data_IF_120543232254
#
_entry.id   IF_120543232254
#
_cell.length_a   1.000
_cell.length_b   1.000
_cell.length_c   1.000
_cell.angle_alpha   90.00
_cell.angle_beta   90.00
_cell.angle_gamma   90.00
#
_symmetry.space_group_name_H-M   'P 1'
#
loop_
_entity.id
_entity.type
_entity.pdbx_description
1 polymer ?
#
# COMPACT_ATOMS: atom_id res chain seq x y z
N UNK A 1 -32.05 -6.14 -18.75
CA UNK A 1 -31.70 -6.97 -17.54
C UNK A 1 -32.97 -6.42 -16.45
N UNK A 2 -33.66 -6.78 -16.10
CA UNK A 2 -34.73 -6.26 -15.01
C UNK A 2 -33.87 -6.24 -13.36
N UNK A 3 -33.80 -5.54 -12.75
CA UNK A 3 -33.20 -5.84 -11.78
C UNK A 3 -33.41 -7.01 -10.53
N UNK A 4 -34.59 -7.25 -11.09
CA UNK A 4 -35.34 -8.62 -10.04
C UNK A 4 -34.34 -9.83 -10.68
N UNK A 5 -33.92 -9.77 -11.75
CA UNK A 5 -33.20 -11.00 -12.72
C UNK A 5 -31.62 -11.24 -12.17
N UNK A 6 -30.99 -9.44 -11.94
CA UNK A 6 -30.57 -9.52 -11.16
C UNK A 6 -29.82 -9.72 -10.02
N UNK A 7 -30.56 -9.50 -9.37
CA UNK A 7 -30.73 -10.04 -8.18
C UNK A 7 -30.79 -11.68 -7.72
N UNK A 8 -31.88 -12.56 -8.59
CA UNK A 8 -31.69 -13.81 -8.48
C UNK A 8 -30.36 -14.60 -8.98
N UNK A 9 -29.90 -13.75 -9.98
CA UNK A 9 -28.61 -14.10 -10.48
C UNK A 9 -27.56 -14.18 -9.19
N UNK A 10 -27.42 -13.60 -8.81
CA UNK A 10 -26.80 -12.99 -7.46
C UNK A 10 -27.02 -13.72 -6.45
N UNK A 11 -28.01 -14.33 -6.08
CA UNK A 11 -28.42 -15.25 -5.07
C UNK A 11 -28.52 -16.54 -5.21
N UNK A 12 -28.56 -17.00 -6.41
CA UNK A 12 -28.09 -18.64 -6.99
C UNK A 12 -26.63 -18.35 -7.76
N UNK A 13 -25.80 -17.65 -7.29
CA UNK A 13 -24.26 -17.55 -8.22
C UNK A 13 -23.69 -18.84 -7.38
N UNK A 14 -22.76 -19.03 -7.83
CA UNK A 14 -21.97 -20.21 -7.03
C UNK A 14 -21.21 -19.38 -6.26
N UNK A 15 -20.50 -18.43 -6.92
CA UNK A 15 -19.27 -17.88 -6.92
C UNK A 15 -19.68 -16.60 -5.52
N UNK A 16 -21.00 -15.89 -5.20
CA UNK A 16 -21.68 -15.33 -3.99
C UNK A 16 -22.03 -16.57 -3.23
N UNK A 17 -22.18 -17.85 -3.12
CA UNK A 17 -22.30 -18.64 -2.25
C UNK A 17 -21.24 -18.72 -1.32
N UNK A 18 -20.18 -19.12 -2.64
CA UNK A 18 -18.83 -19.54 -1.87
C UNK A 18 -18.16 -18.07 -1.08
N UNK A 19 -18.32 -17.12 -1.15
CA UNK A 19 -17.83 -15.68 -1.17
C UNK A 19 -18.65 -15.78 0.40
N UNK A 20 -19.78 -15.76 0.46
CA UNK A 20 -20.62 -15.86 1.48
C UNK A 20 -20.27 -16.86 2.82
N UNK A 21 -19.88 -18.33 2.38
CA UNK A 21 -19.26 -19.45 3.22
C UNK A 21 -18.22 -18.93 3.70
N UNK A 22 -17.13 -18.60 3.06
CA UNK A 22 -15.73 -18.12 3.50
C UNK A 22 -15.89 -16.90 4.69
N UNK A 23 -16.49 -15.97 3.84
CA UNK A 23 -16.61 -14.68 4.75
C UNK A 23 -17.48 -15.25 6.62
N UNK A 24 -18.43 -16.08 6.32
CA UNK A 24 -19.17 -16.07 7.57
C UNK A 24 -18.72 -17.48 8.16
N UNK A 25 -17.33 -18.09 7.69
CA UNK A 25 -17.12 -19.43 8.26
C UNK A 25 -15.63 -18.63 9.29
N UNK A 26 -16.11 -18.96 10.61
CA UNK A 26 -14.83 -18.11 12.15
C UNK A 26 -13.49 -18.86 11.42
N UNK A 27 -12.60 -18.01 11.44
CA UNK A 27 -10.91 -18.50 12.12
C UNK A 27 -10.85 -18.93 13.53
N UNK A 28 -10.04 -19.66 13.39
CA UNK A 28 -9.66 -19.93 15.04
C UNK A 28 -9.27 -18.68 15.76
N UNK A 29 -8.63 -17.54 15.13
CA UNK A 29 -8.43 -16.15 15.73
C UNK A 29 -9.54 -15.22 16.06
N UNK A 30 -10.91 -15.85 15.36
CA UNK A 30 -12.04 -15.15 15.43
C UNK A 30 -12.92 -15.77 16.93
N UNK A 31 -12.54 -17.13 16.27
CA UNK A 31 -13.29 -17.93 18.00
C UNK A 31 -12.79 -17.27 19.32
N UNK A 32 -11.64 -17.60 19.40
CA UNK A 32 -10.77 -16.54 20.52
C UNK A 32 -10.78 -15.39 20.61
N UNK A 33 -11.30 -14.62 19.49
CA UNK A 33 -11.60 -13.07 19.67
C UNK A 33 -9.90 -12.46 19.85
N UNK A 34 -9.10 -12.94 19.01
CA UNK A 34 -8.10 -12.56 18.73
C UNK A 34 -6.88 -11.85 17.39
N UNK A 35 -8.19 -11.80 16.48
CA UNK A 35 -8.05 -11.58 14.88
C UNK A 35 -7.16 -10.47 15.07
N UNK A 36 -6.96 -9.35 15.96
CA UNK A 36 -6.52 -7.94 15.78
C UNK A 36 -6.19 -7.81 17.08
N UNK A 37 -5.36 -8.34 17.63
CA UNK A 37 -4.24 -8.71 18.53
C UNK A 37 -3.21 -8.53 17.80
N UNK A 38 -2.24 -7.40 18.01
CA UNK A 38 -0.75 -7.13 17.82
C UNK A 38 0.16 -7.93 18.52
N UNK A 39 0.04 -7.96 19.14
CA UNK A 39 0.37 -9.28 20.50
C UNK A 39 0.38 -10.97 19.83
N UNK A 40 -0.89 -10.73 19.51
CA UNK A 40 -1.08 -12.70 18.62
C UNK A 40 -0.29 -12.76 17.24
N UNK A 41 -0.35 -11.58 16.72
CA UNK A 41 0.44 -11.58 15.62
C UNK A 41 1.39 -11.65 14.98
N UNK A 42 2.65 -11.00 16.22
CA UNK A 42 3.80 -10.79 16.30
C UNK A 42 4.14 -12.21 16.65
N UNK A 43 3.82 -12.62 18.02
CA UNK A 43 4.20 -14.34 18.35
C UNK A 43 4.21 -14.68 17.14
N UNK A 44 2.93 -15.02 16.42
CA UNK A 44 2.89 -15.73 14.93
C UNK A 44 4.17 -15.40 13.79
N UNK A 45 4.12 -14.32 13.77
CA UNK A 45 5.43 -13.70 13.04
C UNK A 45 6.59 -14.26 13.67
N UNK A 46 6.92 -14.13 14.86
CA UNK A 46 8.24 -14.47 15.76
C UNK A 46 8.40 -16.45 15.43
N UNK A 47 7.39 -17.10 15.30
CA UNK A 47 7.17 -18.20 14.97
C UNK A 47 7.27 -18.48 13.68
N UNK A 48 6.67 -18.23 12.27
CA UNK A 48 6.64 -17.68 11.37
C UNK A 48 8.51 -17.84 10.85
N UNK A 49 9.36 -17.18 11.91
CA UNK A 49 10.70 -16.34 11.41
C UNK A 49 11.47 -17.66 12.17
N UNK A 50 11.30 -18.02 13.16
CA UNK A 50 11.53 -19.04 13.66
C UNK A 50 11.82 -20.90 13.11
N UNK A 51 11.28 -21.16 11.95
CA UNK A 51 10.72 -21.96 11.16
C UNK A 51 11.81 -22.19 10.41
N UNK A 52 12.69 -21.06 10.14
CA UNK A 52 14.38 -21.30 9.45
C UNK A 52 15.02 -21.54 10.16
N UNK A 53 14.95 -21.58 11.45
CA UNK A 53 15.76 -21.85 12.67
C UNK A 53 15.66 -23.64 13.23
N UNK A 54 14.21 -23.78 13.21
CA UNK A 54 13.82 -25.17 13.76
C UNK A 54 13.43 -26.35 12.49
N UNK A 55 12.73 -25.65 11.70
CA UNK A 55 13.03 -26.23 10.47
C UNK A 55 13.40 -26.12 8.91
N UNK A 56 14.24 -26.82 9.27
CA UNK A 56 15.34 -26.14 7.66
C UNK A 56 14.58 -26.71 6.53
N UNK A 57 13.73 -26.17 6.15
CA UNK A 57 13.13 -26.37 4.78
C UNK A 57 14.24 -26.01 3.80
N UNK A 58 14.66 -27.23 3.04
CA UNK A 58 15.17 -27.73 2.05
C UNK A 58 14.87 -26.73 0.83
N UNK A 59 15.25 -25.58 0.66
CA UNK A 59 15.28 -25.09 -0.39
C UNK A 59 14.06 -23.73 -0.46
N UNK A 60 13.53 -23.24 0.33
CA UNK A 60 13.19 -21.98 0.87
C UNK A 60 13.55 -21.32 1.77
N UNK A 61 14.36 -19.72 1.73
CA UNK A 61 14.96 -19.12 2.88
C UNK A 61 13.65 -17.89 3.10
N UNK A 62 13.15 -18.28 4.35
CA UNK A 62 11.85 -16.87 4.85
C UNK A 62 12.77 -15.77 5.03
N UNK A 63 13.72 -15.61 5.57
CA UNK A 63 14.52 -14.28 5.63
C UNK A 63 15.22 -13.55 4.18
N UNK A 64 15.74 -14.75 4.00
CA UNK A 64 15.82 -13.90 2.13
C UNK A 64 14.93 -13.52 1.42
N UNK A 65 13.31 -14.20 1.34
CA UNK A 65 12.55 -13.71 0.60
C UNK A 65 11.89 -12.40 1.59
N UNK A 66 12.23 -12.14 3.18
CA UNK A 66 11.78 -10.90 3.75
C UNK A 66 12.77 -9.42 3.33
N UNK A 67 14.02 -10.15 3.39
CA UNK A 67 14.99 -9.40 2.92
C UNK A 67 14.77 -8.83 1.32
N UNK A 68 14.39 -9.63 0.49
CA UNK A 68 14.36 -9.19 -0.82
C UNK A 68 12.86 -8.69 -0.79
N UNK A 69 11.29 -8.77 -0.42
CA UNK A 69 10.74 -8.10 -0.52
C UNK A 69 10.76 -6.36 0.02
N UNK A 70 11.35 -6.62 1.53
CA UNK A 70 11.88 -5.40 1.74
C UNK A 70 12.71 -4.57 0.91
N UNK A 71 13.61 -5.16 0.30
CA UNK A 71 14.44 -3.89 -0.48
C UNK A 71 13.33 -3.72 -1.90
N UNK A 72 12.29 -4.37 -2.49
CA UNK A 72 11.76 -4.08 -3.49
C UNK A 72 10.88 -2.70 -2.84
N UNK A 73 10.76 -2.68 -1.50
CA UNK A 73 9.72 -1.47 -1.05
C UNK A 73 10.29 -0.47 -0.72
N UNK A 74 11.51 -0.34 -0.05
CA UNK A 74 12.61 0.44 -0.19
C UNK A 74 12.81 1.00 -1.42
N UNK A 75 12.92 1.04 -2.49
CA UNK A 75 12.91 1.22 -4.26
C UNK A 75 11.58 2.31 -3.93
N UNK A 76 10.44 1.11 -4.22
CA UNK A 76 9.43 2.17 -4.32
C UNK A 76 8.97 3.09 -3.46
N UNK A 77 9.61 3.54 -2.38
CA UNK A 77 9.89 4.71 -1.50
C UNK A 77 11.08 5.16 -2.06
N UNK A 78 11.80 5.27 -2.48
CA UNK A 78 12.99 6.42 -2.27
C UNK A 78 14.18 5.69 -1.18
N UNK A 79 13.82 4.63 -0.93
CA UNK A 79 15.32 4.43 0.46
C UNK A 79 16.07 3.52 -0.06
N UNK A 80 16.40 3.59 -1.12
CA UNK A 80 17.29 2.40 -2.13
C UNK A 80 18.37 2.56 -1.34
N UNK A 81 18.83 3.95 -1.55
CA UNK A 81 20.54 4.48 -1.04
C UNK A 81 20.82 3.81 0.38
N UNK A 82 20.31 4.22 1.04
CA UNK A 82 19.83 3.34 2.58
C UNK A 82 19.70 2.10 2.96
N UNK A 83 19.36 1.10 1.94
CA UNK A 83 19.03 -0.39 2.35
C UNK A 83 20.58 -0.87 2.08
N UNK A 84 20.74 -2.04 3.03
CA UNK A 84 22.44 -2.41 3.15
C UNK A 84 22.68 -3.00 2.02
N UNK A 85 23.84 -3.02 0.99
CA UNK A 85 24.08 -3.20 -0.57
C UNK A 85 24.90 -5.01 -0.34
N UNK A 86 25.46 -4.89 0.47
CA UNK A 86 25.87 -6.27 0.55
C UNK A 86 25.02 -7.66 1.19
N UNK A 87 23.76 -7.37 2.07
CA UNK A 87 22.67 -8.16 2.72
C UNK A 87 21.55 -8.52 1.21
N UNK A 88 21.31 -7.16 0.51
CA UNK A 88 20.83 -7.58 -0.93
C UNK A 88 21.60 -8.51 -1.50
N UNK A 89 22.53 -8.38 -2.04
CA UNK A 89 23.16 -9.06 -2.82
C UNK A 89 23.40 -11.08 -2.32
N UNK A 90 23.81 -10.93 -0.90
CA UNK A 90 23.45 -12.26 0.07
C UNK A 90 21.89 -12.78 -0.22
N UNK A 91 20.90 -11.72 -0.03
CA UNK A 91 19.38 -12.52 -0.24
C UNK A 91 18.97 -12.86 -1.79
N UNK A 92 19.60 -12.22 -2.80
CA UNK A 92 19.50 -12.27 -4.28
C UNK A 92 20.30 -13.67 -4.64
N UNK A 93 21.37 -14.15 -4.21
CA UNK A 93 22.24 -15.02 -4.70
C UNK A 93 22.16 -16.47 -3.79
N UNK A 94 22.68 -17.17 -3.60
CA UNK A 94 22.39 -18.85 -3.18
C UNK A 94 21.57 -18.54 -1.47
N UNK A 95 20.46 -19.36 -1.49
CA UNK A 95 19.78 -19.42 -0.13
C UNK A 95 20.27 -20.05 0.99
N UNK A 96 21.65 -20.27 0.81
CA UNK A 96 22.20 -20.50 1.88
C UNK A 96 23.26 -19.47 2.28
N UNK A 97 23.11 -18.15 1.54
CA UNK A 97 23.72 -16.82 1.52
C UNK A 97 23.40 -16.08 2.87
N UNK A 98 21.93 -16.64 3.68
CA UNK A 98 21.11 -15.67 4.37
C UNK A 98 21.01 -16.84 5.81
N UNK A 99 21.78 -16.85 7.17
CA UNK A 99 21.61 -17.51 8.14
C UNK A 99 20.96 -16.82 9.41
N UNK A 100 20.30 -17.68 10.28
CA UNK A 100 19.22 -17.27 11.54
C UNK A 100 20.12 -17.82 12.47
N UNK A 101 20.60 -17.25 13.06
CA UNK A 101 21.89 -17.85 14.15
C UNK A 101 21.15 -17.72 15.34
N UNK A 102 19.89 -17.50 15.73
CA UNK A 102 19.13 -17.47 17.38
C UNK A 102 17.74 -16.86 16.71
N UNK A 103 16.61 -17.66 17.87
CA UNK A 103 15.36 -17.42 17.47
C UNK A 103 14.87 -16.00 17.63
N UNK A 104 13.88 -15.57 16.56
CA UNK A 104 13.38 -14.15 16.71
C UNK A 104 13.11 -13.70 17.78
N UNK A 105 13.52 -12.13 18.16
CA UNK A 105 13.32 -12.08 20.14
C UNK A 105 11.75 -10.94 19.82
N UNK A 106 10.82 -11.54 20.34
CA UNK A 106 9.78 -10.22 20.63
C UNK A 106 10.12 -9.52 21.55
N UNK A 107 9.03 -8.42 21.38
CA UNK A 107 9.38 -7.56 22.64
C UNK A 107 10.64 -7.20 23.17
N UNK A 108 11.68 -6.78 22.79
CA UNK A 108 13.09 -6.08 22.18
C UNK A 108 12.68 -5.05 23.09
N UNK A 109 13.72 -4.71 23.87
CA UNK A 109 13.90 -3.05 24.72
C UNK A 109 14.56 -2.61 24.32
N UNK A 110 14.66 -1.11 24.19
CA UNK A 110 15.26 -0.44 23.73
C UNK A 110 15.28 0.77 24.95
N UNK A 111 16.35 1.13 26.15
CA UNK A 111 16.63 1.14 27.02
C UNK A 111 17.45 2.36 26.79
N UNK A 112 17.17 3.35 27.14
CA UNK A 112 17.99 4.80 27.44
C UNK A 112 18.03 6.09 26.19
N UNK A 113 16.44 5.62 25.34
CA UNK A 113 15.84 6.77 24.81
C UNK A 113 14.39 6.82 25.11
N UNK A 114 14.62 8.36 24.93
CA UNK A 114 12.95 9.06 25.41
C UNK A 114 12.85 9.85 24.65
N UNK A 115 11.71 10.20 24.65
CA UNK A 115 10.54 11.50 24.34
C UNK A 115 9.84 12.26 25.33
N UNK A 116 9.40 13.76 25.13
CA UNK A 116 9.01 14.33 26.51
C UNK A 116 7.56 13.33 27.27
N UNK A 117 7.09 12.44 26.14
CA UNK A 117 5.91 11.67 26.80
C UNK A 117 6.08 10.33 27.09
N UNK A 118 7.56 9.50 27.05
CA UNK A 118 7.64 8.26 27.04
C UNK A 118 9.42 8.06 27.38
N UNK A 119 9.43 7.31 27.95
CA UNK A 119 10.66 6.51 28.27
C UNK A 119 10.64 5.06 27.71
N UNK A 120 12.34 4.86 27.26
CA UNK A 120 12.04 3.33 26.55
C UNK A 120 11.30 3.36 25.44
N UNK A 121 11.74 2.25 25.11
CA UNK A 121 10.73 1.46 24.01
C UNK A 121 10.79 -0.08 23.75
N UNK A 122 9.79 -0.51 23.27
CA UNK A 122 9.71 -2.25 22.92
C UNK A 122 9.46 -2.30 21.54
N UNK A 123 10.31 -2.47 21.16
CA UNK A 123 10.17 -2.94 19.77
C UNK A 123 9.43 -4.44 19.49
N UNK A 124 8.72 -4.99 18.23
CA UNK A 124 7.71 -5.92 18.96
C UNK A 124 8.42 -7.17 18.16
N UNK A 125 9.31 -7.31 17.17
CA UNK A 125 10.25 -8.11 16.51
C UNK A 125 11.88 -7.82 16.38
N UNK A 126 12.53 -8.60 16.45
CA UNK A 126 13.82 -8.21 16.08
C UNK A 126 14.36 -9.90 15.65
N UNK A 127 14.84 -9.76 14.51
CA UNK A 127 15.54 -11.09 13.92
C UNK A 127 17.06 -10.91 13.92
N UNK A 128 17.75 -11.82 14.04
CA UNK A 128 19.32 -11.54 14.11
C UNK A 128 20.24 -12.59 13.20
N UNK A 129 21.26 -12.28 12.32
CA UNK A 129 21.46 -13.29 11.61
C UNK A 129 23.39 -13.01 10.85
N UNK A 130 23.57 -13.80 10.18
CA UNK A 130 24.69 -13.18 9.39
C UNK A 130 24.33 -13.58 7.80
N UNK A 131 25.09 -12.48 7.18
CA UNK A 131 24.85 -12.58 5.19
C UNK A 131 26.19 -13.17 4.91
N UNK A 132 26.25 -14.36 3.92
CA UNK A 132 27.78 -14.29 3.73
C UNK A 132 27.30 -14.30 2.03
N UNK A 133 28.76 -13.35 1.60
CA UNK A 133 28.74 -12.84 0.47
C UNK A 133 30.48 -12.76 -0.07
N UNK A 134 30.76 -13.42 -1.19
CA UNK A 134 32.11 -14.00 -1.55
C UNK A 134 33.04 -13.79 -0.39
N UNK A 135 32.64 -15.02 0.57
CA UNK A 135 33.60 -15.62 1.68
C UNK A 135 33.77 -14.30 2.23
N UNK A 136 32.85 -13.51 2.76
CA UNK A 136 32.83 -13.01 3.77
C UNK A 136 31.19 -12.36 4.33
N UNK A 137 31.38 -12.83 5.96
CA UNK A 137 30.48 -13.00 6.71
C UNK A 137 30.59 -11.37 7.61
N UNK A 138 29.04 -11.44 7.29
CA UNK A 138 28.78 -9.89 8.31
C UNK A 138 26.99 -10.03 8.70
N UNK A 139 27.30 -9.93 9.98
CA UNK A 139 26.08 -9.77 10.25
C UNK A 139 24.83 -8.80 10.08
N UNK A 140 23.41 -8.85 10.86
CA UNK A 140 22.31 -8.34 10.13
C UNK A 140 21.21 -8.32 10.94
N UNK A 141 20.59 -7.05 10.82
CA UNK A 141 20.04 -7.34 12.05
C UNK A 141 18.31 -6.60 11.57
N UNK A 142 16.92 -7.27 11.20
CA UNK A 142 15.83 -6.99 11.29
C UNK A 142 14.87 -6.23 11.78
N UNK A 143 14.33 -5.22 12.44
CA UNK A 143 13.95 -4.32 13.45
C UNK A 143 12.76 -4.34 12.78
N UNK A 144 11.56 -5.34 13.58
CA UNK A 144 10.20 -4.70 12.83
C UNK A 144 9.59 -4.42 14.06
N UNK A 145 8.51 -2.87 13.76
CA UNK A 145 7.02 -2.39 14.42
C UNK A 145 6.07 -3.17 13.60
N UNK A 146 5.48 -3.65 14.26
CA UNK A 146 3.80 -4.44 13.71
C UNK A 146 2.84 -3.78 14.09
N UNK A 147 2.02 -3.06 13.29
CA UNK A 147 1.00 -2.18 13.72
C UNK A 147 -0.76 -3.07 12.99
N UNK A 148 -1.59 -3.36 13.34
CA UNK A 148 -2.77 -3.76 12.90
C UNK A 148 -3.82 -3.12 13.35
N UNK A 149 -3.77 -2.13 13.99
CA UNK A 149 -5.31 -1.59 14.57
C UNK A 149 -5.01 -0.43 15.29
N UNK A 150 -3.74 0.07 15.33
CA UNK A 150 -3.46 1.56 16.14
C UNK A 150 -2.28 2.09 15.57
N UNK A 151 -2.45 3.35 15.47
CA UNK A 151 -1.53 4.12 14.82
C UNK A 151 -0.19 4.19 15.63
N UNK A 152 1.13 4.64 15.22
CA UNK A 152 2.14 5.00 16.04
C UNK A 152 2.13 6.11 16.99
N UNK A 153 2.62 5.95 18.27
CA UNK A 153 2.11 6.69 19.59
C UNK A 153 3.88 7.50 19.87
N UNK A 154 4.37 8.65 20.14
CA UNK A 154 4.96 8.82 20.51
C UNK A 154 6.30 8.70 20.15
N UNK A 155 6.29 9.14 19.05
CA UNK A 155 7.65 8.63 17.84
C UNK A 155 8.34 7.54 18.23
N UNK A 156 7.51 6.37 18.37
CA UNK A 156 8.29 5.29 18.47
C UNK A 156 9.16 4.77 17.54
N UNK A 157 9.11 4.53 16.07
CA UNK A 157 9.90 4.61 15.44
C UNK A 157 11.47 5.51 15.30
N UNK A 158 11.38 6.72 15.87
CA UNK A 158 12.27 7.27 15.80
C UNK A 158 13.17 6.86 17.07
N UNK A 159 12.38 6.72 18.24
CA UNK A 159 13.39 6.34 19.63
C UNK A 159 13.48 4.97 19.05
N UNK A 160 13.36 3.86 18.54
CA UNK A 160 14.16 2.80 17.95
C UNK A 160 15.23 2.80 16.96
N UNK A 161 15.02 3.59 16.31
CA UNK A 161 16.19 4.16 15.08
C UNK A 161 17.00 4.66 16.30
N UNK A 162 16.79 5.38 16.66
CA UNK A 162 17.66 6.13 17.73
C UNK A 162 18.42 5.45 18.58
N UNK A 163 17.90 4.31 19.30
CA UNK A 163 18.61 3.49 20.07
C UNK A 163 19.53 2.48 19.42
N UNK A 164 19.32 2.38 18.11
CA UNK A 164 20.14 1.58 17.25
C UNK A 164 21.29 2.08 16.69
N UNK A 165 21.13 3.49 15.81
CA UNK A 165 22.06 4.22 15.08
C UNK A 165 22.48 5.23 15.95
N UNK A 166 22.25 5.47 17.32
CA UNK A 166 22.25 7.07 17.88
C UNK A 166 21.91 8.09 17.41
N UNK A 167 21.82 9.05 17.80
CA UNK A 167 21.22 10.52 17.07
C UNK A 167 21.75 10.88 16.35
N UNK A 168 20.94 11.44 15.35
CA UNK A 168 21.77 11.48 13.69
C UNK A 168 21.00 13.28 13.67
N UNK A 169 21.13 13.82 12.81
CA UNK A 169 20.59 15.48 12.56
C UNK A 169 19.31 15.54 11.94
N UNK A 170 18.57 14.47 11.55
CA UNK A 170 17.17 14.26 11.08
C UNK A 170 16.42 14.16 12.24
N UNK A 171 17.02 13.42 13.34
CA UNK A 171 16.25 13.43 14.68
C UNK A 171 15.55 14.07 15.35
N UNK A 172 14.22 14.31 15.77
CA UNK A 172 13.32 14.88 16.20
C UNK A 172 14.00 15.29 17.52
N UNK A 173 14.13 16.93 18.03
CA UNK A 173 14.93 17.45 18.79
C UNK A 173 14.43 17.00 20.26
N UNK A 174 13.07 16.52 20.07
CA UNK A 174 12.52 15.68 21.39
C UNK A 174 12.94 14.47 22.01
N UNK A 175 13.40 13.88 20.88
CA UNK A 175 13.98 12.32 20.85
C UNK A 175 15.64 12.44 21.48
N UNK A 176 15.60 12.05 22.96
CA UNK A 176 17.10 12.34 23.79
C UNK A 176 17.20 10.95 24.23
N UNK A 177 18.91 10.84 24.40
CA UNK A 177 19.46 9.89 24.96
C UNK A 177 19.63 9.95 26.21
N UNK A 178 19.86 9.07 26.95
CA UNK A 178 19.95 9.15 28.89
C UNK A 178 21.15 7.96 29.29
N UNK A 179 21.15 6.97 28.54
CA UNK A 179 21.64 5.81 28.83
C UNK A 179 22.56 5.07 27.78
N UNK A 180 23.41 4.42 27.86
CA UNK A 180 24.17 3.16 26.96
C UNK A 180 23.14 3.13 25.43
N UNK A 181 23.36 3.47 24.92
CA UNK A 181 22.70 2.78 23.61
C UNK A 181 23.10 1.27 23.22
N UNK A 182 22.18 0.76 21.55
CA UNK A 182 22.96 -0.31 21.42
C UNK A 182 24.05 -0.77 20.79
N UNK A 183 25.24 -1.83 21.44
CA UNK A 183 26.58 -1.57 20.90
C UNK A 183 26.85 -2.87 19.37
N UNK A 184 26.41 -2.21 18.45
CA UNK A 184 26.44 -2.76 17.22
C UNK A 184 28.10 -3.83 17.49
N UNK A 185 27.98 -5.08 16.77
CA UNK A 185 29.30 -5.63 16.07
C UNK A 185 29.53 -4.54 15.06
N UNK A 186 30.54 -5.14 14.46
CA UNK A 186 31.29 -4.31 13.44
C UNK A 186 30.77 -4.42 12.29
N UNK A 187 30.25 -4.26 11.62
CA UNK A 187 29.99 -3.94 10.08
C UNK A 187 28.07 -4.52 9.88
N UNK A 188 27.73 -4.74 11.29
CA UNK A 188 26.69 -4.88 11.10
C UNK A 188 25.54 -4.32 10.41
N UNK A 189 24.90 -4.83 9.02
CA UNK A 189 23.97 -4.68 8.50
C UNK A 189 22.50 -4.66 9.44
N UNK A 190 21.87 -3.01 9.45
CA UNK A 190 20.38 -2.97 10.01
C UNK A 190 18.97 -2.79 8.53
N UNK A 191 18.09 -3.49 8.96
CA UNK A 191 16.71 -2.73 8.44
C UNK A 191 15.44 -2.69 9.23
N UNK A 192 14.67 -1.74 9.02
CA UNK A 192 14.07 -1.68 9.75
C UNK A 192 12.71 -1.25 8.82
N UNK A 193 11.37 -2.58 9.59
CA UNK A 193 9.96 -2.25 8.77
C UNK A 193 8.76 -2.23 9.48
N UNK A 194 8.03 -1.06 9.08
CA UNK A 194 6.83 -0.64 9.37
C UNK A 194 5.84 -1.67 8.78
N UNK A 195 5.42 -2.86 9.49
CA UNK A 195 4.01 -3.80 9.23
C UNK A 195 3.20 -3.24 9.15
N UNK A 196 2.09 -3.13 8.26
CA UNK A 196 0.62 -2.86 8.52
C UNK A 196 -0.65 -3.89 7.73
N UNK A 197 -1.70 -3.63 8.21
CA UNK A 197 -2.21 -4.38 6.86
C UNK A 197 -2.63 -3.77 5.61
N UNK A 198 -2.84 -4.09 5.00
CA UNK A 198 -2.70 -3.98 3.14
C UNK A 198 -3.87 -3.63 2.94
N UNK A 199 -5.09 -3.81 3.06
CA UNK A 199 -5.97 -3.20 2.78
C UNK A 199 -7.01 -2.40 4.15
N UNK A 200 -6.19 -1.24 4.40
CA UNK A 200 -6.35 -0.29 5.74
C UNK A 200 -7.31 0.81 5.01
N UNK A 201 -8.42 1.22 5.24
CA UNK A 201 -9.25 2.94 4.83
C UNK A 201 -7.97 3.97 5.41
N UNK A 202 -7.25 3.79 6.43
CA UNK A 202 -6.82 4.45 7.19
C UNK A 202 -5.00 4.52 6.95
N UNK A 203 -4.55 5.17 6.09
CA UNK A 203 -2.77 5.20 6.27
C UNK A 203 -2.20 5.42 7.20
N UNK A 204 -1.62 4.41 7.66
CA UNK A 204 -0.83 4.22 9.63
C UNK A 204 0.11 5.18 9.42
N UNK A 205 0.41 6.01 9.77
CA UNK A 205 1.85 7.02 9.92
C UNK A 205 2.85 6.07 10.82
N UNK A 206 4.01 6.38 9.62
CA UNK A 206 5.41 6.00 10.33
C UNK A 206 6.45 7.09 10.36
N UNK A 207 6.54 7.73 11.22
CA UNK A 207 7.22 9.50 12.24
C UNK A 207 8.75 9.04 11.30
N UNK A 208 9.76 7.91 11.44
CA UNK A 208 10.32 7.57 11.40
C UNK A 208 10.79 7.22 9.45
N UNK A 209 11.23 8.63 8.99
CA UNK A 209 11.42 7.94 7.60
C UNK A 209 12.14 6.95 7.04
N UNK A 210 13.24 6.50 7.92
CA UNK A 210 14.53 5.15 8.04
C UNK A 210 13.67 3.73 8.07
N UNK A 211 12.05 3.78 8.40
CA UNK A 211 11.44 3.15 8.44
C UNK A 211 10.32 2.21 6.75
N UNK A 212 11.38 1.17 6.42
CA UNK A 212 10.91 0.61 5.38
C UNK A 212 8.91 0.15 5.30
N UNK A 213 8.15 0.97 4.70
CA UNK A 213 6.49 0.45 5.10
C UNK A 213 6.42 -0.96 4.24
N UNK A 214 6.04 -1.72 5.30
CA UNK A 214 5.76 -3.57 4.48
C UNK A 214 4.66 -3.42 4.61
N UNK A 215 3.51 -4.46 4.22
CA UNK A 215 2.20 -4.87 4.65
C UNK A 215 2.24 -6.43 4.51
N UNK A 216 0.74 -6.82 5.03
CA UNK A 216 0.83 -8.16 5.22
C UNK A 216 0.44 -9.07 4.01
N UNK A 217 0.02 -8.50 2.90
CA UNK A 217 0.37 -8.58 1.53
C UNK A 217 1.67 -9.12 1.19
N UNK A 218 2.09 -8.96 1.79
CA UNK A 218 3.78 -8.71 0.77
C UNK A 218 4.45 -10.00 1.51
N UNK A 219 3.91 -9.77 3.18
CA UNK A 219 4.40 -11.53 3.65
C UNK A 219 3.71 -12.68 3.01
N UNK A 220 2.67 -12.07 2.62
CA UNK A 220 1.46 -13.39 2.18
C UNK A 220 2.30 -13.87 0.83
N UNK A 221 2.26 -13.31 -0.02
CA UNK A 221 2.81 -13.76 -1.63
C UNK A 221 4.28 -13.96 -1.01
N UNK A 222 5.56 -13.68 -0.91
CA UNK A 222 6.96 -13.88 -0.44
C UNK A 222 7.24 -14.52 0.58
N UNK A 223 6.41 -14.82 1.54
CA UNK A 223 6.76 -15.49 2.41
C UNK A 223 6.12 -16.92 2.59
N UNK A 224 4.73 -16.28 2.77
CA UNK A 224 3.76 -17.47 3.68
C UNK A 224 3.83 -18.59 2.12
N UNK A 225 2.78 -17.82 1.53
CA UNK A 225 2.30 -18.53 0.30
C UNK A 225 3.56 -19.63 -0.78
N UNK A 226 5.03 -18.99 -0.72
CA UNK A 226 6.34 -20.23 -1.27
C UNK A 226 6.58 -20.99 0.02
N UNK A 227 6.31 -20.73 1.16
CA UNK A 227 6.31 -21.79 2.47
C UNK A 227 5.28 -23.09 2.66
N UNK A 228 3.90 -22.24 2.00
CA UNK A 228 2.59 -23.43 1.79
C UNK A 228 2.94 -24.46 0.35
N UNK A 229 3.79 -23.59 -0.29
CA UNK A 229 4.21 -24.54 -1.24
C UNK A 229 5.25 -25.57 -1.37
N UNK A 230 6.06 -25.10 -0.37
CA UNK A 230 7.10 -26.47 0.36
C UNK A 230 6.40 -27.58 0.17
N UNK A 231 6.88 -28.89 -0.37
CA UNK A 231 7.22 -29.84 -0.02
C UNK A 231 7.95 -30.69 1.72
N UNK A 232 8.73 -29.55 1.93
CA UNK A 232 9.22 -29.96 3.08
C UNK A 232 8.64 -29.06 4.84
N UNK A 233 8.08 -28.44 4.41
CA UNK A 233 7.35 -28.37 5.30
C UNK A 233 6.26 -29.54 6.22
N UNK A 234 6.29 -29.37 7.15
CA UNK A 234 5.61 -30.50 8.18
C UNK A 234 4.18 -30.44 7.95
N UNK A 235 3.49 -31.25 8.36
CA UNK A 235 1.86 -31.30 8.30
C UNK A 235 1.09 -30.39 9.29
N UNK A 236 1.89 -30.14 10.69
CA UNK A 236 1.44 -29.55 11.49
C UNK A 236 1.58 -28.03 11.58
N UNK A 237 2.72 -27.89 10.90
CA UNK A 237 3.44 -26.35 10.93
C UNK A 237 2.35 -25.91 9.29
N UNK A 238 2.37 -27.04 8.51
CA UNK A 238 1.45 -26.57 7.30
C UNK A 238 0.07 -26.06 7.94
N UNK A 239 -0.67 -26.70 8.51
CA UNK A 239 -2.36 -26.11 9.18
C UNK A 239 -2.16 -25.36 10.18
N UNK A 240 -1.42 -25.04 10.81
CA UNK A 240 -1.22 -23.81 11.34
C UNK A 240 -0.53 -22.33 10.66
N UNK A 241 -0.28 -22.79 9.39
CA UNK A 241 0.10 -21.38 8.36
C UNK A 241 -0.91 -21.33 7.61
N UNK A 242 -1.73 -22.20 7.40
CA UNK A 242 -2.91 -22.15 6.72
C UNK A 242 -4.45 -21.90 7.65
N UNK A 243 -3.99 -21.75 8.78
CA UNK A 243 -4.89 -21.39 9.57
C UNK A 243 -5.09 -19.99 9.70
N UNK A 244 -3.53 -19.54 9.79
CA UNK A 244 -3.54 -17.98 9.89
C UNK A 244 -3.73 -17.20 8.22
N UNK A 245 -2.93 -17.62 7.68
CA UNK A 245 -3.31 -17.37 6.35
C UNK A 245 -5.02 -17.24 5.75
N UNK A 246 -5.52 -17.64 6.64
CA UNK A 246 -7.10 -17.86 6.56
C UNK A 246 -7.29 -16.63 7.57
N UNK A 247 -7.27 -16.35 8.80
CA UNK A 247 -7.48 -15.16 9.32
C UNK A 247 -6.86 -14.27 8.62
N UNK A 248 -5.91 -14.18 8.49
CA UNK A 248 -5.17 -12.89 7.62
C UNK A 248 -6.32 -11.93 6.38
N UNK A 249 -6.91 -12.93 5.77
CA UNK A 249 -7.73 -12.92 4.37
C UNK A 249 -9.55 -12.45 4.89
N UNK A 250 -9.72 -12.82 6.11
CA UNK A 250 -10.83 -12.46 6.89
C UNK A 250 -10.99 -10.62 7.51
N UNK A 251 -11.78 -10.03 6.80
CA UNK A 251 -12.27 -8.80 7.15
C UNK A 251 -12.66 -8.73 8.69
N UNK A 252 -12.20 -7.60 9.31
CA UNK A 252 -12.45 -7.18 10.65
C UNK A 252 -13.39 -5.71 10.21
N UNK A 253 -13.60 -5.60 11.98
CA UNK A 253 -13.91 -3.84 11.70
C UNK A 253 -12.56 -3.59 12.59
N UNK A 254 -12.15 -2.40 12.09
CA UNK A 254 -11.21 -1.70 12.50
C UNK A 254 -11.65 -0.60 13.70
N UNK A 255 -10.65 -0.27 14.81
CA UNK A 255 -10.76 0.81 15.78
C UNK A 255 -11.87 1.75 15.44
N UNK A 256 -11.61 2.30 13.89
CA UNK A 256 -12.45 3.43 13.66
C UNK A 256 -13.77 2.94 13.06
N UNK A 257 -14.24 1.96 13.39
CA UNK A 257 -15.69 1.22 12.89
C UNK A 257 -15.79 0.75 10.91
N UNK A 258 -14.61 0.97 10.48
CA UNK A 258 -14.52 0.53 9.15
C UNK A 258 -13.90 -1.05 8.97
N UNK A 259 -14.20 -1.49 7.72
CA UNK A 259 -13.73 -2.74 7.29
C UNK A 259 -12.74 -2.71 6.86
N UNK A 260 -11.73 -4.13 7.46
CA UNK A 260 -10.23 -3.85 6.59
C UNK A 260 -9.57 -5.58 6.72
N UNK A 261 -9.00 -5.83 5.97
CA UNK A 261 -8.55 -6.59 5.52
C UNK A 261 -6.72 -6.77 5.48
N UNK A 262 -6.45 -7.84 6.19
CA UNK A 262 -5.02 -7.53 6.32
C UNK A 262 -4.39 -8.30 5.12
N UNK A 263 -4.53 -9.59 4.33
CA UNK A 263 -4.34 -9.54 3.08
C UNK A 263 -5.27 -10.37 2.56
N UNK A 264 -5.15 -10.92 1.23
CA UNK A 264 -6.15 -11.56 0.52
C UNK A 264 -4.85 -12.77 -0.21
N UNK A 265 -5.25 -13.87 -0.13
CA UNK A 265 -4.07 -15.30 -0.98
C UNK A 265 -4.59 -15.55 -2.15
N UNK A 266 -4.48 -16.47 -3.14
CA UNK A 266 -4.56 -16.12 -4.40
C UNK A 266 -5.85 -16.61 -4.56
N UNK A 267 -6.19 -17.92 -3.52
CA UNK A 267 -7.47 -18.11 -3.77
C UNK A 267 -8.88 -17.50 -3.52
N UNK A 268 -8.28 -16.03 -2.82
CA UNK A 268 -9.43 -15.20 -2.35
C UNK A 268 -9.24 -14.04 -3.65
N UNK A 269 -8.34 -13.93 -4.05
CA UNK A 269 -8.03 -13.02 -5.31
C UNK A 269 -8.98 -13.66 -6.54
N UNK A 270 -8.90 -14.31 -6.85
CA UNK A 270 -10.04 -15.29 -7.97
C UNK A 270 -10.84 -15.35 -7.52
N UNK A 271 -11.50 -15.81 -6.23
CA UNK A 271 -12.75 -15.82 -5.94
C UNK A 271 -13.79 -14.57 -5.67
N UNK A 272 -12.68 -13.49 -5.25
CA UNK A 272 -13.47 -12.21 -5.49
C UNK A 272 -13.64 -11.33 -6.77
N UNK A 273 -12.54 -11.80 -7.83
CA UNK A 273 -12.56 -11.63 -8.91
C UNK A 273 -13.90 -12.53 -9.87
N UNK A 274 -14.51 -13.90 -9.41
CA UNK A 274 -15.10 -14.47 -9.74
C UNK A 274 -16.30 -13.79 -10.00
N UNK A 275 -16.72 -13.46 -8.24
CA UNK A 275 -17.92 -13.04 -7.58
C UNK A 275 -18.00 -11.16 -8.87
N UNK A 276 -16.60 -10.59 -8.49
CA UNK A 276 -17.03 -9.49 -9.40
C UNK A 276 -17.79 -9.51 -10.79
N UNK A 277 -16.88 -10.32 -11.13
CA UNK A 277 -17.49 -10.72 -12.70
C UNK A 277 -18.68 -10.82 -13.29
N UNK A 278 -19.46 -12.11 -12.17
CA UNK A 278 -20.77 -12.11 -12.48
C UNK A 278 -21.56 -11.45 -12.03
N UNK A 279 -21.20 -9.92 -10.87
CA UNK A 279 -22.12 -9.67 -10.70
C UNK A 279 -22.07 -7.89 -10.42
N UNK A 280 -20.56 -7.43 -11.49
CA UNK A 280 -20.05 -6.20 -11.85
C UNK A 280 -21.84 -5.29 -12.22
N UNK A 281 -22.66 -5.97 -12.62
CA UNK A 281 -23.85 -4.77 -13.53
C UNK A 281 -24.91 -4.33 -12.10
N UNK A 282 -25.33 -5.57 -11.05
CA UNK A 282 -25.77 -5.30 -9.97
C UNK A 282 -25.21 -4.39 -8.90
N UNK A 283 -23.91 -4.66 -8.79
CA UNK A 283 -23.07 -3.66 -7.94
C UNK A 283 -23.01 -2.31 -8.40
N UNK A 284 -22.48 -1.75 -10.01
CA UNK A 284 -23.27 -1.04 -10.13
C UNK A 284 -24.33 -0.30 -9.97
N UNK A 285 -25.32 -0.67 -10.53
CA UNK A 285 -26.77 -0.31 -10.58
C UNK A 285 -27.04 0.13 -9.11
N UNK A 286 -26.47 -0.77 -7.94
CA UNK A 286 -26.95 -0.74 -6.29
C UNK A 286 -25.71 0.81 -5.93
N UNK A 287 -24.75 1.41 -7.12
CA UNK A 287 -23.81 2.10 -6.00
C UNK A 287 -24.73 3.61 -6.82
N UNK A 288 -25.08 3.25 -7.91
CA UNK A 288 -25.44 4.81 -8.73
C UNK A 288 -26.71 4.74 -7.69
N UNK A 289 -27.89 4.03 -7.32
CA UNK A 289 -28.74 4.18 -6.94
C UNK A 289 -28.89 5.02 -5.60
N UNK A 290 -27.87 4.33 -4.23
CA UNK A 290 -27.21 5.04 -3.29
C UNK A 290 -26.98 6.27 -3.83
N UNK A 291 -26.00 6.39 -4.93
CA UNK A 291 -25.53 8.07 -5.08
C UNK A 291 -26.70 9.09 -5.23
N UNK A 292 -27.71 8.97 -5.74
CA UNK A 292 -28.78 9.38 -5.79
C UNK A 292 -29.39 9.58 -4.57
N UNK A 293 -29.86 8.78 -3.76
CA UNK A 293 -30.26 9.10 -2.33
C UNK A 293 -29.77 9.25 -0.96
N UNK A 294 -28.76 9.18 -0.94
CA UNK A 294 -27.74 9.46 0.21
C UNK A 294 -27.21 10.38 -0.07
N UNK A 295 -26.94 11.88 0.91
CA UNK A 295 -26.17 12.65 0.86
C UNK A 295 -24.71 12.75 1.71
N UNK A 296 -24.72 11.82 2.93
CA UNK A 296 -24.02 11.66 3.84
C UNK A 296 -22.36 11.10 3.37
N UNK A 297 -22.64 9.99 2.57
CA UNK A 297 -21.63 9.32 2.24
C UNK A 297 -21.19 9.37 0.22
N UNK A 298 -21.90 10.53 0.03
CA UNK A 298 -21.78 10.92 -1.22
C UNK A 298 -20.14 11.15 -2.16
N UNK A 299 -19.21 11.36 -1.22
CA UNK A 299 -17.90 11.60 -1.99
C UNK A 299 -16.91 9.62 -1.71
N UNK A 300 -17.75 9.24 -0.97
CA UNK A 300 -16.68 7.38 -0.69
C UNK A 300 -17.72 6.96 -1.99
N UNK A 301 -18.85 7.33 -1.65
CA UNK A 301 -19.98 6.41 -2.84
C UNK A 301 -19.20 6.80 -4.54
N UNK A 302 -19.39 8.00 -4.85
CA UNK A 302 -18.89 8.71 -5.94
C UNK A 302 -17.24 7.97 -6.38
N UNK A 303 -16.78 7.64 -5.48
CA UNK A 303 -15.10 7.27 -5.46
C UNK A 303 -15.43 5.56 -5.98
N UNK A 304 -16.28 4.62 -5.21
CA UNK A 304 -16.63 3.92 -5.24
C UNK A 304 -17.27 3.45 -6.80
N UNK A 305 -18.10 4.30 -7.45
CA UNK A 305 -18.29 4.33 -8.35
C UNK A 305 -17.63 4.28 -9.88
N UNK A 306 -16.56 5.69 -9.78
CA UNK A 306 -15.72 5.84 -10.34
C UNK A 306 -14.03 4.57 -10.56
N UNK A 307 -13.99 4.38 -9.34
CA UNK A 307 -13.21 2.85 -9.52
C UNK A 307 -13.46 2.05 -10.23
N UNK A 308 -14.78 1.30 -10.12
CA UNK A 308 -15.77 0.59 -11.01
C UNK A 308 -15.84 0.72 -12.23
N UNK A 309 -15.63 2.28 -12.83
CA UNK A 309 -16.08 2.26 -14.61
C UNK A 309 -14.69 2.60 -14.73
N UNK A 310 -13.57 2.64 -13.45
CA UNK A 310 -12.25 2.53 -14.38
C UNK A 310 -12.08 1.13 -14.92
N UNK A 311 -12.30 0.10 -13.99
CA UNK A 311 -12.34 -1.39 -13.97
C UNK A 311 -12.98 -1.58 -14.98
N UNK A 312 -13.97 -1.37 -15.18
CA UNK A 312 -15.03 -2.20 -16.45
C UNK A 312 -14.68 -1.16 -17.80
N UNK A 313 -13.53 -0.05 -17.71
CA UNK A 313 -13.12 0.30 -19.23
C UNK A 313 -13.96 1.51 -19.56
N UNK A 314 -14.96 1.75 -18.37
CA UNK A 314 -15.76 2.33 -18.79
C UNK A 314 -15.27 3.99 -18.17
N UNK A 315 -13.89 4.68 -18.54
CA UNK A 315 -13.68 5.86 -18.43
C UNK A 315 -14.89 6.60 -19.00
N UNK A 316 -15.18 7.29 -18.31
CA UNK A 316 -16.07 9.22 -18.18
C UNK A 316 -15.79 9.20 -19.70
N UNK A 317 -16.31 9.69 -21.11
CA UNK A 317 -15.99 10.10 -21.68
C UNK A 317 -16.11 11.18 -22.16
N UNK A 318 -15.21 12.50 -22.38
CA UNK A 318 -16.04 13.57 -22.24
C UNK A 318 -15.51 13.93 -23.83
N UNK A 319 -16.11 15.26 -24.41
CA UNK A 319 -16.28 15.61 -26.07
C UNK A 319 -16.20 17.40 -25.80
N UNK A 320 -15.19 17.50 -26.44
CA UNK A 320 -14.51 18.65 -25.76
C UNK A 320 -14.94 19.65 -27.17
N UNK A 321 -15.64 20.69 -27.35
CA UNK A 321 -16.26 21.07 -28.70
C UNK A 321 -15.61 22.72 -28.52
N UNK A 322 -14.83 23.12 -29.91
CA UNK A 322 -14.57 24.38 -29.93
C UNK A 322 -15.46 24.90 -30.88
N UNK A 323 -16.25 25.94 -29.94
CA UNK A 323 -17.68 26.63 -30.20
C UNK A 323 -17.27 27.19 -31.35
N UNK A 324 -16.06 28.02 -32.05
CA UNK A 324 -15.53 28.51 -33.28
C UNK A 324 -15.44 27.95 -34.51
N UNK A 325 -14.83 26.44 -34.20
CA UNK A 325 -14.49 26.09 -35.21
C UNK A 325 -15.35 24.65 -35.50
N UNK A 326 -16.26 24.85 -34.37
CA UNK A 326 -17.21 23.19 -34.81
C UNK A 326 -16.62 22.03 -34.25
N UNK A 327 -14.98 21.95 -34.33
CA UNK A 327 -14.07 20.76 -33.96
C UNK A 327 -14.55 20.34 -32.62
N UNK A 328 -14.77 18.67 -32.79
CA UNK A 328 -14.96 18.00 -31.47
C UNK A 328 -13.43 17.18 -31.48
N UNK A 329 -13.26 17.20 -30.17
CA UNK A 329 -12.08 16.09 -29.64
C UNK A 329 -12.57 15.26 -28.52
N UNK A 330 -12.98 14.03 -28.74
CA UNK A 330 -12.52 13.01 -27.12
C UNK A 330 -11.46 12.95 -26.60
N UNK A 331 -12.30 13.10 -25.77
CA UNK A 331 -11.19 12.72 -23.91
C UNK A 331 -11.30 12.07 -23.15
N UNK A 332 -10.98 11.40 -22.10
CA UNK A 332 -11.24 11.13 -20.79
C UNK A 332 -10.95 11.84 -19.73
N UNK A 333 -11.77 11.03 -18.42
CA UNK A 333 -11.48 12.45 -17.02
C UNK A 333 -9.86 12.55 -16.90
N UNK A 334 -9.04 11.56 -17.07
CA UNK A 334 -7.81 11.96 -16.75
C UNK A 334 -6.92 12.50 -17.62
N UNK A 335 -7.03 12.68 -19.05
CA UNK A 335 -6.66 12.87 -19.73
C UNK A 335 -7.17 15.06 -20.26
N UNK A 336 -8.59 15.19 -19.92
CA UNK A 336 -9.19 16.32 -20.01
C UNK A 336 -8.59 17.01 -20.12
N UNK A 337 -7.66 17.59 -18.91
CA UNK A 337 -7.06 19.12 -19.47
C UNK A 337 -5.52 18.95 -20.28
N UNK A 338 -5.41 17.90 -20.24
CA UNK A 338 -4.14 17.54 -21.28
C UNK A 338 -4.84 17.89 -23.00
N UNK A 339 -5.99 16.98 -23.05
CA UNK A 339 -6.26 17.47 -24.71
C UNK A 339 -7.13 18.71 -24.59
N UNK A 340 -7.19 19.64 -23.58
CA UNK A 340 -8.38 21.38 -23.93
C UNK A 340 -6.45 21.82 -23.77
N UNK A 341 -6.05 21.80 -23.14
CA UNK A 341 -4.65 22.28 -23.49
C UNK A 341 -3.50 22.25 -25.10
N UNK A 342 -4.08 21.11 -25.58
CA UNK A 342 -3.64 20.87 -26.91
C UNK A 342 -4.62 21.56 -27.65
N UNK A 343 -5.77 21.57 -27.28
CA UNK A 343 -7.17 22.41 -28.38
C UNK A 343 -6.67 24.01 -27.91
N UNK A 344 -5.66 24.48 -26.90
CA UNK A 344 -5.46 25.86 -26.91
C UNK A 344 -5.04 26.09 -27.62
N UNK A 345 -3.70 25.00 -27.64
CA UNK A 345 -2.66 25.69 -28.67
C UNK A 345 -2.62 25.84 -30.17
N UNK A 346 -3.78 24.62 -30.60
CA UNK A 346 -4.33 24.61 -31.94
C UNK A 346 -5.06 25.58 -32.61
N UNK A 347 -6.44 26.24 -31.45
CA UNK A 347 -7.40 26.53 -31.85
C UNK A 347 -7.73 28.34 -31.00
N UNK A 348 -6.28 28.59 -30.44
CA UNK A 348 -6.70 29.75 -29.98
C UNK A 348 -5.35 30.40 -30.22
N UNK A 349 -4.99 31.81 -29.69
CA UNK A 349 -4.16 32.53 -30.05
C UNK A 349 -3.23 32.61 -28.30
N UNK A 350 -4.31 31.97 -27.73
CA UNK A 350 -3.12 31.95 -26.13
C UNK A 350 -2.27 32.13 -25.96
N UNK A 351 -1.48 32.17 -24.74
CA UNK A 351 0.01 32.18 -24.54
C UNK A 351 0.02 30.97 -23.51
N UNK A 352 0.59 30.65 -23.04
CA UNK A 352 1.02 29.29 -22.31
C UNK A 352 0.63 30.22 -20.81
N UNK A 353 0.88 31.53 -20.39
CA UNK A 353 0.64 32.12 -19.12
C UNK A 353 -0.39 32.28 -19.28
N UNK A 354 -1.26 33.03 -20.16
CA UNK A 354 -2.90 33.15 -20.19
C UNK A 354 -3.37 31.73 -19.71
N UNK A 355 -3.34 30.58 -20.00
CA UNK A 355 -3.77 29.18 -20.17
C UNK A 355 -3.49 29.05 -18.34
N UNK A 356 -2.16 29.02 -18.27
CA UNK A 356 -2.27 28.77 -16.85
C UNK A 356 -3.13 29.65 -15.62
N UNK A 357 -2.58 31.23 -16.01
CA UNK A 357 -3.45 32.17 -15.42
C UNK A 357 -5.10 31.50 -15.43
N UNK A 358 -5.78 31.60 -16.64
CA UNK A 358 -7.18 31.05 -16.41
C UNK A 358 -7.37 29.91 -15.83
N UNK A 359 -7.05 28.59 -15.40
CA UNK A 359 -6.49 27.72 -14.24
C UNK A 359 -5.73 27.96 -13.05
N UNK A 360 -5.51 28.43 -12.50
CA UNK A 360 -4.89 29.20 -11.18
C UNK A 360 -5.52 28.80 -9.91
N UNK A 361 -6.53 28.70 -9.98
CA UNK A 361 -7.69 28.19 -9.31
C UNK A 361 -7.29 26.62 -8.83
N UNK A 362 -7.07 26.11 -9.66
CA UNK A 362 -6.78 24.48 -9.47
C UNK A 362 -5.62 24.45 -9.18
N UNK A 363 -5.60 24.66 -7.77
CA UNK A 363 -4.10 24.36 -7.21
C UNK A 363 -3.32 23.17 -7.73
N UNK A 364 -2.19 23.52 -8.70
CA UNK A 364 -1.19 22.48 -8.99
C UNK A 364 -1.35 21.62 -10.06
N UNK A 365 -2.36 21.92 -10.53
CA UNK A 365 -2.74 21.48 -12.25
C UNK A 365 -1.54 21.33 -13.13
N UNK A 366 -0.72 22.07 -13.00
CA UNK A 366 0.40 22.52 -14.11
C UNK A 366 1.84 22.27 -13.33
N UNK A 367 2.52 21.83 -13.70
CA UNK A 367 4.01 21.85 -13.40
C UNK A 367 4.94 21.83 -14.17
N UNK A 368 6.08 22.59 -14.16
CA UNK A 368 7.04 22.72 -14.70
C UNK A 368 8.69 21.58 -14.41
N UNK A 369 8.50 21.07 -13.30
CA UNK A 369 9.61 19.91 -12.82
C UNK A 369 9.07 18.37 -13.43
N UNK A 370 9.63 18.18 -14.25
CA UNK A 370 9.85 16.32 -14.39
C UNK A 370 10.44 15.38 -14.23
N UNK A 371 10.83 15.73 -12.75
CA UNK A 371 11.16 14.74 -11.25
C UNK A 371 10.08 14.20 -11.05
N UNK A 372 8.88 15.30 -10.76
CA UNK A 372 7.91 14.89 -10.28
C UNK A 372 7.09 14.08 -10.80
N UNK A 373 6.46 12.76 -10.04
CA UNK A 373 5.82 11.76 -11.04
C UNK A 373 4.41 11.86 -10.75
N UNK A 374 3.59 11.66 -11.48
CA UNK A 374 1.97 12.01 -11.56
C UNK A 374 1.45 12.94 -12.50
N UNK A 375 2.56 13.21 -13.43
CA UNK A 375 2.34 14.84 -14.62
C UNK A 375 2.34 13.66 -15.77
N UNK A 376 1.37 14.08 -16.80
CA UNK A 376 1.57 14.06 -18.48
C UNK A 376 2.43 14.80 -19.06
N UNK A 377 3.11 14.78 -19.46
CA UNK A 377 4.06 15.86 -20.92
C UNK A 377 3.66 15.82 -21.92
N UNK A 378 3.27 17.46 -21.94
CA UNK A 378 3.30 17.92 -23.31
C UNK A 378 3.88 19.01 -23.89
N UNK A 379 4.46 19.55 -24.68
CA UNK A 379 4.71 21.10 -25.39
C UNK A 379 3.92 21.67 -25.86
N UNK A 380 3.73 22.57 -25.27
CA UNK A 380 2.77 24.01 -25.42
C UNK A 380 3.40 24.75 -26.20
N UNK A 381 3.48 24.97 -27.53
CA UNK A 381 4.36 25.54 -28.45
C UNK A 381 6.00 25.99 -28.47
N UNK A 382 6.28 24.44 -27.99
CA UNK A 382 7.79 24.59 -27.79
C UNK A 382 8.23 24.13 -26.37
N UNK A 383 7.28 24.66 -25.32
CA UNK A 383 7.72 24.78 -23.90
C UNK A 383 6.86 23.37 -23.43
N UNK A 384 7.47 22.43 -22.46
CA UNK A 384 7.10 21.41 -21.71
C UNK A 384 6.26 22.35 -20.44
N UNK A 385 5.21 21.29 -20.45
CA UNK A 385 4.60 21.65 -19.49
C UNK A 385 3.61 20.28 -19.11
N UNK A 386 4.01 20.31 -17.89
CA UNK A 386 3.16 18.68 -17.06
C UNK A 386 1.99 18.90 -16.46
N UNK A 387 1.12 18.16 -16.68
CA UNK A 387 -0.86 18.33 -16.03
C UNK A 387 -0.92 17.27 -15.77
N UNK A 388 -1.26 17.47 -14.35
CA UNK A 388 -1.74 16.40 -13.29
C UNK A 388 -2.45 15.64 -13.98
N UNK A 389 -2.50 14.31 -13.45
CA UNK A 389 -3.33 13.05 -14.32
C UNK A 389 -4.53 12.61 -12.93
N UNK A 390 -3.61 12.76 -11.79
CA UNK A 390 -4.74 12.33 -10.53
C UNK A 390 -5.72 13.18 -10.01
N UNK A 391 -5.20 14.85 -10.17
CA UNK A 391 -6.34 15.76 -9.87
C UNK A 391 -7.85 15.65 -10.34
N UNK A 392 -7.26 15.24 -11.91
CA UNK A 392 -8.44 15.06 -12.81
C UNK A 392 -9.82 14.38 -12.54
N UNK A 393 -9.07 13.08 -11.19
CA UNK A 393 -10.19 12.10 -11.07
C UNK A 393 -11.21 12.91 -10.23
N UNK A 394 -11.00 14.03 -9.72
CA UNK A 394 -12.31 15.01 -8.56
C UNK A 394 -12.95 15.49 -9.37
N UNK A 395 -14.25 15.19 -9.46
CA UNK A 395 -15.53 15.57 -10.25
C UNK A 395 -15.71 17.12 -10.04
N UNK A 396 -15.18 17.43 -8.90
CA UNK A 396 -15.60 19.00 -8.95
C UNK A 396 -14.59 19.95 -9.60
N UNK A 397 -13.14 19.11 -9.45
CA UNK A 397 -12.17 19.68 -10.39
C UNK A 397 -12.57 19.86 -12.18
N UNK A 398 -13.15 18.70 -12.41
CA UNK A 398 -13.86 18.72 -13.78
C UNK A 398 -14.65 19.83 -14.39
N UNK A 399 -15.54 20.00 -13.39
CA UNK A 399 -16.62 20.92 -13.12
C UNK A 399 -15.80 22.38 -13.30
N UNK A 400 -14.94 22.62 -12.10
CA UNK A 400 -14.13 23.83 -12.54
C UNK A 400 -13.46 23.98 -13.90
N UNK A 401 -12.67 22.58 -14.37
CA UNK A 401 -12.08 23.19 -15.84
C UNK A 401 -13.01 23.26 -16.96
N UNK A 402 -14.40 22.87 -17.11
CA UNK A 402 -15.60 22.60 -17.68
C UNK A 402 -16.30 24.21 -17.45
N UNK A 403 -16.43 24.95 -16.18
CA UNK A 403 -16.55 26.53 -16.25
C UNK A 403 -15.90 27.03 -16.73
N UNK A 404 -14.53 27.02 -16.67
CA UNK A 404 -13.79 27.98 -17.20
C UNK A 404 -13.40 27.94 -18.64
N UNK A 405 -13.18 26.98 -18.60
CA UNK A 405 -13.43 26.35 -20.76
C UNK A 405 -14.58 26.93 -21.09
N UNK A 406 -15.45 27.36 -20.68
CA UNK A 406 -16.43 27.16 -21.42
C UNK A 406 -16.30 28.83 -21.33
N UNK A 407 -15.85 29.83 -20.80
CA UNK A 407 -15.34 31.43 -21.26
C UNK A 407 -14.04 31.94 -22.14
N UNK A 408 -13.73 30.45 -22.31
CA UNK A 408 -12.69 30.45 -23.51
C UNK A 408 -13.07 29.74 -25.27
N UNK A 409 -14.54 29.38 -25.08
CA UNK A 409 -15.06 29.21 -26.46
C UNK A 409 -14.71 27.53 -26.49
N UNK A 410 -14.45 26.73 -25.44
CA UNK A 410 -14.78 25.36 -25.36
C UNK A 410 -15.85 24.67 -24.57
N UNK A 411 -16.75 24.00 -25.60
CA UNK A 411 -18.11 23.15 -24.51
C UNK A 411 -17.65 21.67 -24.06
N UNK A 412 -17.36 21.93 -23.10
CA UNK A 412 -17.11 20.49 -22.64
C UNK A 412 -18.78 19.62 -22.53
N UNK A 413 -18.36 18.48 -22.63
CA UNK A 413 -20.04 17.68 -22.42
C UNK A 413 -19.25 15.70 -22.09
N UNK A 414 -20.15 15.10 -21.39
CA UNK A 414 -20.60 14.23 -20.65
C UNK A 414 -20.93 12.83 -21.78
#
# INVERSE_FOLDING_TARGET
MEIVELLNKYYRSPETQRLRDKFLTPSLFDIIQKDRSETVHSNFLKWLFDLQVTDSSEGFNIISSLIQVSYKRAIEQGLRESFPKELIKAAYGNHMSIEVNERAIREYRCHGVSNNSRQNGIVDLVINGSSIYQDKERPFKIIIENKVDTDEHDDQTWRYYTFFEGQKNETPSDIKIKNRLYCAPENEDRIYLFLTPAFNPKEVNCSCPHFIKINYQDLMEHCINPLLQSSSLNLRNRLFLEEYSRALSLPYINNLGKNTIMCLNETDKALLKQFWEANQQLISISLEALNNYYSDDKEEIENAINAINALQGKSTKYSIKVLKTGKVKSSNQTNLMYDLVDLYQTETEKTLQDVRDRYNEISSIFNNDKTISGYKWLKFRGVPIGITTQKQRNRDIVEKITALAKNDGFEISN
#
